data_IF_189398376895
#
_entry.id   IF_189398376895
#
_cell.length_a   1.000
_cell.length_b   1.000
_cell.length_c   1.000
_cell.angle_alpha   90.00
_cell.angle_beta   90.00
_cell.angle_gamma   90.00
#
_symmetry.space_group_name_H-M   'P 1'
#
loop_
_entity.id
_entity.type
_entity.pdbx_description
1 polymer ?
#
# COMPACT_ATOMS: atom_id res chain seq x y z
N UNK A 1 15.66 4.63 35.38
CA UNK A 1 14.48 5.30 35.05
C UNK A 1 14.12 4.88 33.69
N UNK A 2 13.29 3.85 33.73
CA UNK A 2 12.63 3.06 31.83
C UNK A 2 11.76 4.52 31.71
N UNK A 3 12.65 5.42 30.75
CA UNK A 3 11.92 6.40 29.92
C UNK A 3 10.33 5.53 29.46
N UNK A 4 9.65 6.13 30.15
CA UNK A 4 7.63 6.00 29.53
C UNK A 4 7.22 6.37 28.34
N UNK A 5 6.97 5.13 27.58
CA UNK A 5 6.63 5.86 26.35
C UNK A 5 5.96 6.83 26.09
N UNK A 6 5.95 7.95 25.38
CA UNK A 6 4.99 9.02 25.23
C UNK A 6 4.37 8.81 23.23
N UNK A 7 3.11 9.06 23.59
CA UNK A 7 2.47 9.04 22.74
C UNK A 7 1.67 9.90 21.83
N UNK A 8 1.73 10.31 20.65
CA UNK A 8 0.85 11.74 20.22
C UNK A 8 -0.25 10.54 18.97
N UNK A 9 -1.39 10.95 19.48
CA UNK A 9 -2.77 10.55 18.86
C UNK A 9 -3.38 11.50 17.94
N UNK A 10 -3.67 11.59 16.58
CA UNK A 10 -5.47 12.32 15.94
C UNK A 10 -5.34 11.58 15.04
N UNK A 11 -6.42 12.47 14.48
CA UNK A 11 -7.51 11.72 13.23
C UNK A 11 -8.31 12.81 12.62
N UNK A 12 -8.28 12.90 11.05
CA UNK A 12 -8.97 13.67 10.84
C UNK A 12 -9.65 13.12 9.42
N UNK A 13 -11.15 13.78 9.40
CA UNK A 13 -11.53 13.48 7.68
C UNK A 13 -10.51 14.31 6.47
N UNK A 14 -11.04 13.28 5.39
CA UNK A 14 -10.20 13.95 4.10
C UNK A 14 -10.53 15.16 3.62
N UNK A 15 -11.45 15.96 3.86
CA UNK A 15 -11.73 16.85 3.35
C UNK A 15 -11.34 17.14 2.20
N UNK A 16 -10.92 18.20 1.62
CA UNK A 16 -10.89 18.45 -0.65
C UNK A 16 -9.55 17.62 -0.69
N UNK A 17 -8.86 17.20 0.47
CA UNK A 17 -7.12 16.99 -0.28
C UNK A 17 -6.87 15.81 0.94
N UNK A 18 -6.31 14.97 0.94
CA UNK A 18 -5.79 13.59 1.02
C UNK A 18 -4.42 14.23 1.67
N UNK A 19 -3.32 14.80 1.20
CA UNK A 19 -2.34 15.56 1.59
C UNK A 19 -2.26 16.80 2.70
N UNK A 20 -3.09 17.24 2.74
CA UNK A 20 -3.51 18.26 3.49
C UNK A 20 -4.19 17.76 4.82
N UNK A 21 -4.93 16.86 4.73
CA UNK A 21 -5.59 16.09 6.08
C UNK A 21 -4.24 15.36 6.86
N UNK A 22 -3.98 14.57 6.21
CA UNK A 22 -2.26 14.01 6.41
C UNK A 22 -1.85 15.23 6.98
N UNK A 23 -1.02 16.54 6.56
CA UNK A 23 -0.07 17.19 7.03
C UNK A 23 -0.91 17.91 8.81
N UNK A 24 -2.36 18.05 8.88
CA UNK A 24 -2.79 18.56 9.38
C UNK A 24 -2.88 17.81 10.76
N UNK A 25 -3.19 16.16 10.70
CA UNK A 25 -3.82 14.96 11.37
C UNK A 25 -1.83 14.91 12.15
N UNK A 26 -0.81 15.09 11.26
CA UNK A 26 -0.03 14.84 11.69
C UNK A 26 0.32 16.04 13.11
N UNK A 27 0.45 17.18 12.44
CA UNK A 27 0.33 18.18 13.59
C UNK A 27 -0.05 18.90 14.72
N UNK A 28 -1.74 18.10 14.70
CA UNK A 28 -2.26 17.80 15.59
C UNK A 28 -1.96 16.69 16.73
N UNK A 29 -1.23 15.41 16.42
CA UNK A 29 -0.48 14.37 16.63
C UNK A 29 0.52 14.71 17.70
N UNK A 30 1.17 15.65 17.07
CA UNK A 30 2.62 16.32 18.00
C UNK A 30 1.94 17.11 18.86
N UNK A 31 0.96 18.13 18.81
CA UNK A 31 0.59 18.84 19.92
C UNK A 31 0.06 18.26 20.60
N UNK A 32 -0.94 17.09 20.35
CA UNK A 32 -1.18 16.46 21.41
C UNK A 32 -0.19 15.24 22.51
N UNK A 33 1.10 14.92 21.91
CA UNK A 33 1.73 14.48 22.28
C UNK A 33 2.53 15.70 23.44
N UNK A 34 2.40 16.56 23.42
CA UNK A 34 3.13 17.47 24.25
C UNK A 34 4.92 17.55 24.18
N UNK A 35 5.11 17.11 22.91
CA UNK A 35 6.63 16.88 22.47
C UNK A 35 7.18 17.98 21.48
N UNK A 36 8.53 18.27 21.43
CA UNK A 36 8.71 19.09 20.33
C UNK A 36 9.92 18.64 19.53
N UNK A 37 10.47 17.44 19.66
CA UNK A 37 10.87 16.75 18.77
C UNK A 37 10.19 15.39 18.45
N UNK A 38 11.33 14.99 17.19
CA UNK A 38 10.21 14.08 16.10
C UNK A 38 10.42 12.69 16.76
N UNK A 39 9.27 12.25 16.10
CA UNK A 39 8.87 10.72 17.00
C UNK A 39 10.06 9.71 16.10
N UNK A 40 10.21 8.41 16.89
CA UNK A 40 10.83 7.74 16.41
C UNK A 40 10.12 6.76 15.18
N UNK A 41 8.82 6.41 15.47
CA UNK A 41 7.72 5.72 14.29
C UNK A 41 6.50 6.34 14.62
N UNK A 42 5.65 5.77 13.55
CA UNK A 42 4.78 5.65 13.46
C UNK A 42 3.44 4.91 13.05
N UNK A 43 2.12 5.11 13.57
CA UNK A 43 1.09 3.75 12.88
C UNK A 43 -0.12 4.83 12.46
N UNK A 44 -0.83 4.51 11.17
CA UNK A 44 -1.62 5.04 10.16
C UNK A 44 -2.16 3.90 9.86
N UNK A 45 -3.96 4.28 9.97
CA UNK A 45 -4.91 3.82 9.39
C UNK A 45 -5.66 4.72 8.51
N UNK A 46 -5.80 4.72 7.01
CA UNK A 46 -6.73 5.22 6.09
C UNK A 46 -7.36 4.28 5.15
N UNK A 47 -8.19 4.73 4.54
CA UNK A 47 -9.21 4.40 3.77
C UNK A 47 -8.33 4.17 2.59
N UNK A 48 -8.35 2.58 1.25
CA UNK A 48 -7.82 2.59 0.40
C UNK A 48 -8.27 3.59 -0.36
N UNK A 49 -6.60 3.53 -1.74
CA UNK A 49 -6.79 4.24 -2.95
C UNK A 49 -6.00 5.69 -2.63
N UNK A 50 -5.96 5.90 -1.25
CA UNK A 50 -5.06 7.34 -1.17
C UNK A 50 -3.92 7.43 -0.08
N UNK A 51 -3.32 6.24 0.18
CA UNK A 51 -2.44 6.03 1.22
C UNK A 51 -0.93 7.11 1.32
N UNK A 52 -1.11 6.94 0.00
CA UNK A 52 0.29 7.63 -0.51
C UNK A 52 -0.04 9.38 -0.19
N UNK A 53 -0.79 9.79 -0.71
CA UNK A 53 -1.31 11.35 -0.33
C UNK A 53 -1.47 11.69 0.92
N UNK A 54 -2.08 10.70 1.99
CA UNK A 54 -1.91 11.04 3.46
C UNK A 54 -0.50 11.19 3.88
N UNK A 55 -0.14 9.87 3.30
CA UNK A 55 1.40 9.39 4.06
C UNK A 55 2.96 11.35 3.66
N UNK A 56 1.91 11.68 2.23
CA UNK A 56 3.24 12.67 1.84
C UNK A 56 2.69 13.55 3.03
N UNK A 57 1.62 13.55 3.03
CA UNK A 57 1.22 14.97 4.19
C UNK A 57 2.03 14.60 5.94
N UNK A 58 1.80 13.67 6.10
CA UNK A 58 2.88 13.39 6.98
C UNK A 58 4.19 13.63 7.23
N UNK A 59 4.53 13.29 6.07
CA UNK A 59 5.98 13.02 5.88
C UNK A 59 6.45 14.54 5.87
N UNK A 60 6.27 15.36 5.36
CA UNK A 60 5.96 17.08 5.40
C UNK A 60 6.09 17.69 6.80
N UNK A 61 5.60 17.01 7.62
CA UNK A 61 5.53 17.24 9.20
C UNK A 61 6.21 16.76 9.83
N UNK A 62 6.51 15.08 9.54
CA UNK A 62 7.93 14.62 10.72
C UNK A 62 9.32 13.99 9.57
N UNK A 63 9.49 14.43 8.75
CA UNK A 63 9.95 13.19 7.56
C UNK A 63 10.04 12.15 7.49
N UNK A 64 11.00 11.40 6.55
CA UNK A 64 10.81 9.89 6.35
C UNK A 64 11.20 9.52 7.73
N UNK A 65 10.31 8.87 8.43
CA UNK A 65 10.57 7.72 9.59
C UNK A 65 9.94 6.72 9.62
N UNK A 66 10.67 5.37 10.29
CA UNK A 66 9.74 4.21 10.19
C UNK A 66 8.25 4.08 10.43
N UNK A 67 7.69 3.43 9.64
CA UNK A 67 5.81 3.67 10.07
C UNK A 67 5.33 2.14 9.79
N UNK A 68 4.20 1.92 10.31
CA UNK A 68 3.71 0.20 9.88
C UNK A 68 1.52 1.04 9.98
N UNK A 69 1.31 0.35 9.11
CA UNK A 69 -0.44 0.82 9.76
C UNK A 69 -1.12 -0.71 8.78
N UNK A 70 -2.28 0.02 8.24
CA UNK A 70 -3.15 -0.73 7.08
C UNK A 70 -4.18 0.07 6.26
N UNK A 71 -4.53 -0.18 5.68
CA UNK A 71 -6.07 0.01 5.06
C UNK A 71 -7.49 -0.47 5.41
N UNK A 72 -8.45 0.42 5.83
CA UNK A 72 -10.06 -0.04 6.42
C UNK A 72 -10.41 -0.91 5.27
N UNK A 73 -11.08 -1.78 5.08
CA UNK A 73 -11.61 -3.02 4.71
C UNK A 73 -12.56 -3.22 4.99
N UNK A 74 -13.59 -3.38 4.05
CA UNK A 74 -15.05 -4.68 4.12
C UNK A 74 -15.06 -5.65 3.65
N UNK A 75 -16.16 -6.73 3.98
CA UNK A 75 -16.28 -7.72 3.07
C UNK A 75 -16.94 -8.22 1.73
N UNK A 76 -16.97 -7.18 1.28
CA UNK A 76 -17.41 -7.02 -0.22
C UNK A 76 -17.21 -6.08 -1.27
N UNK A 77 -16.24 -5.58 -0.81
CA UNK A 77 -15.45 -4.64 -1.65
C UNK A 77 -16.52 -3.94 -2.18
N UNK A 78 -17.19 -3.19 -1.13
CA UNK A 78 -18.40 -2.00 -1.52
C UNK A 78 -18.20 -0.81 -1.06
N UNK A 79 -17.10 -0.73 -0.45
CA UNK A 79 -16.51 0.47 0.11
C UNK A 79 -17.15 1.24 1.60
N UNK A 80 -17.96 0.18 2.06
CA UNK A 80 -18.54 0.89 3.40
C UNK A 80 -17.47 0.39 4.41
N UNK A 81 -16.26 0.80 4.28
CA UNK A 81 -15.30 1.01 5.48
C UNK A 81 -15.63 2.63 6.19
N UNK A 82 -14.46 1.95 7.22
CA UNK A 82 -14.99 3.34 8.28
C UNK A 82 -13.58 3.31 9.11
N UNK A 83 -12.88 4.50 9.20
CA UNK A 83 -11.43 4.66 9.60
C UNK A 83 -11.89 5.32 11.69
N UNK A 84 -11.30 4.95 12.34
CA UNK A 84 -11.57 4.97 13.87
C UNK A 84 -10.84 5.85 14.09
N UNK A 85 -11.11 6.85 14.83
CA UNK A 85 -9.72 7.68 15.62
C UNK A 85 -11.08 8.31 16.76
N UNK A 86 -11.07 9.35 17.35
CA UNK A 86 -12.10 10.23 17.94
C UNK A 86 -13.59 9.88 17.54
N UNK A 87 -13.56 9.70 16.14
CA UNK A 87 -15.30 9.24 15.98
C UNK A 87 -14.86 8.31 14.82
N UNK A 88 -16.17 7.73 14.18
CA UNK A 88 -15.76 6.69 12.53
C UNK A 88 -15.93 7.70 11.85
N UNK A 89 -15.33 7.68 10.58
CA UNK A 89 -14.98 8.72 9.69
C UNK A 89 -15.03 7.42 8.22
N UNK A 90 -16.18 7.48 7.44
CA UNK A 90 -16.24 7.21 6.01
C UNK A 90 -14.66 7.35 5.52
N UNK A 91 -13.98 8.06 5.51
CA UNK A 91 -12.98 9.03 4.81
C UNK A 91 -12.19 9.51 5.36
N UNK A 92 -10.97 9.53 6.10
CA UNK A 92 -9.92 9.99 6.79
C UNK A 92 -8.77 9.57 6.89
N UNK A 93 -8.04 10.08 7.93
CA UNK A 93 -6.83 9.54 8.49
C UNK A 93 -6.79 9.16 9.98
N UNK A 94 -6.05 8.06 10.44
CA UNK A 94 -5.82 8.44 11.83
C UNK A 94 -4.59 8.05 11.96
N UNK A 95 -3.69 8.91 13.15
CA UNK A 95 -1.96 8.01 13.00
C UNK A 95 -2.15 8.63 14.33
N UNK A 96 -0.82 7.68 15.00
CA UNK A 96 -0.29 7.63 16.71
C UNK A 96 1.21 7.54 16.00
N UNK A 97 1.83 8.55 16.81
CA UNK A 97 3.05 8.60 16.93
C UNK A 97 3.81 8.82 17.89
N UNK A 98 4.94 7.49 18.15
CA UNK A 98 5.51 7.34 19.10
C UNK A 98 6.71 7.60 19.65
N UNK A 99 7.63 7.85 20.34
CA UNK A 99 8.63 8.05 21.24
C UNK A 99 9.25 7.22 22.45
N UNK A 100 10.48 7.05 22.38
CA UNK A 100 11.34 6.51 23.24
C UNK A 100 11.06 4.84 23.02
N UNK A 101 10.72 4.17 21.78
CA UNK A 101 10.41 2.73 22.12
C UNK A 101 11.27 1.93 20.49
N UNK A 102 12.03 1.47 21.35
CA UNK A 102 12.58 0.52 19.38
C UNK A 102 11.86 0.39 19.27
N UNK A 103 11.72 -0.10 17.43
CA UNK A 103 10.73 -0.45 16.74
C UNK A 103 10.99 -0.91 15.58
N UNK A 104 10.84 -2.18 14.93
CA UNK A 104 11.13 -3.16 13.97
C UNK A 104 10.30 -3.06 12.92
N UNK A 105 10.83 -2.88 11.92
CA UNK A 105 10.09 -2.90 10.81
C UNK A 105 10.97 -3.93 9.63
N UNK A 106 9.99 -4.64 8.82
CA UNK A 106 10.17 -5.08 7.77
C UNK A 106 9.35 -5.43 6.75
N UNK A 107 9.47 -4.59 5.17
CA UNK A 107 8.85 -4.97 4.51
C UNK A 107 8.79 -6.59 3.56
N UNK A 108 8.29 -6.92 3.46
CA UNK A 108 8.70 -8.41 2.78
C UNK A 108 7.44 -8.82 2.57
N UNK A 109 7.53 -9.87 0.86
CA UNK A 109 6.65 -10.48 0.39
C UNK A 109 7.37 -11.59 -0.16
N UNK A 110 6.64 -12.58 -0.29
CA UNK A 110 7.11 -14.16 -0.37
C UNK A 110 6.78 -14.42 -2.08
N UNK A 111 6.37 -13.31 -2.51
CA UNK A 111 6.33 -13.21 -3.92
C UNK A 111 7.66 -13.35 -4.86
N UNK A 112 7.84 -14.15 -5.88
CA UNK A 112 8.71 -14.10 -6.88
C UNK A 112 8.45 -14.19 -8.51
N UNK A 113 9.25 -13.34 -9.04
CA UNK A 113 8.97 -13.22 -10.70
C UNK A 113 8.34 -14.68 -11.27
N UNK A 114 7.78 -14.36 -11.89
CA UNK A 114 7.53 -15.99 -12.92
C UNK A 114 8.59 -15.42 -14.33
N UNK A 115 8.82 -14.08 -14.82
CA UNK A 115 9.88 -14.02 -16.00
C UNK A 115 8.65 -13.54 -17.22
N UNK A 116 7.28 -13.42 -16.99
CA UNK A 116 6.75 -13.00 -17.59
C UNK A 116 6.26 -11.46 -17.55
N UNK A 117 7.23 -10.28 -18.54
CA UNK A 117 6.92 -8.97 -17.76
C UNK A 117 6.94 -8.45 -19.51
N UNK A 118 6.76 -7.37 -19.33
CA UNK A 118 6.44 -6.45 -20.37
C UNK A 118 6.88 -4.30 -19.53
N UNK A 119 6.56 -3.56 -20.34
CA UNK A 119 6.70 -2.43 -19.78
C UNK A 119 5.43 -1.76 -19.76
N UNK A 120 4.97 -0.99 -18.82
CA UNK A 120 3.91 -0.15 -18.18
C UNK A 120 4.10 1.12 -19.73
N UNK A 121 3.18 0.93 -20.82
CA UNK A 121 3.41 1.85 -21.60
C UNK A 121 2.27 2.66 -21.73
N UNK A 122 0.96 2.72 -20.91
CA UNK A 122 -0.35 3.63 -20.75
C UNK A 122 -0.90 3.58 -19.43
N UNK A 123 -1.06 4.71 -18.55
CA UNK A 123 -1.67 4.50 -17.00
C UNK A 123 -2.68 5.99 -17.07
N UNK A 124 -3.90 5.77 -16.52
CA UNK A 124 -4.75 6.72 -16.36
C UNK A 124 -4.97 7.12 -14.89
N UNK A 125 -4.54 8.26 -14.34
CA UNK A 125 -4.59 8.68 -13.07
C UNK A 125 -4.07 7.63 -12.11
N UNK A 126 -2.92 7.27 -12.85
CA UNK A 126 -1.91 6.65 -11.76
C UNK A 126 -2.49 5.05 -11.39
N UNK A 127 -3.87 4.68 -11.52
CA UNK A 127 -3.87 3.56 -11.13
C UNK A 127 -4.77 2.56 -12.21
N UNK A 128 -4.99 3.13 -12.90
CA UNK A 128 -5.73 2.30 -14.32
C UNK A 128 -4.69 2.14 -15.43
N UNK A 129 -4.22 0.52 -15.15
CA UNK A 129 -3.14 0.31 -16.17
C UNK A 129 -4.01 -0.18 -17.80
N UNK A 130 -3.35 0.76 -18.75
CA UNK A 130 -4.21 0.73 -19.71
C UNK A 130 -3.68 -0.12 -20.78
N UNK A 131 -2.17 -0.21 -20.71
CA UNK A 131 -1.38 -0.89 -21.88
C UNK A 131 -0.14 -1.44 -21.07
N UNK A 132 0.25 -2.36 -21.71
CA UNK A 132 1.29 -3.12 -21.05
C UNK A 132 2.01 -3.14 -23.10
N UNK A 133 3.24 -2.89 -22.98
CA UNK A 133 3.91 -2.92 -24.26
C UNK A 133 3.10 -2.80 -25.78
N UNK A 134 1.89 -1.51 -25.10
CA UNK A 134 1.16 -0.84 -26.30
C UNK A 134 0.02 -1.94 -26.69
N UNK A 135 -0.17 -2.66 -25.85
CA UNK A 135 -1.47 -4.01 -25.85
C UNK A 135 -2.32 -3.74 -24.46
N UNK A 136 -3.74 -3.68 -24.91
CA UNK A 136 -4.48 -3.61 -23.80
C UNK A 136 -3.84 -4.42 -22.59
N UNK A 137 -3.83 -4.29 -21.61
CA UNK A 137 -3.79 -4.70 -20.21
C UNK A 137 -4.34 -6.00 -19.76
N UNK A 138 -5.64 -5.85 -19.67
CA UNK A 138 -6.23 -7.45 -19.31
C UNK A 138 -5.64 -7.90 -20.50
N UNK A 139 -5.60 -7.84 -21.74
CA UNK A 139 -5.22 -9.21 -22.72
C UNK A 139 -3.77 -9.39 -22.26
N UNK A 140 -3.02 -8.69 -22.14
CA UNK A 140 -1.80 -9.14 -21.79
C UNK A 140 -1.49 -10.18 -20.51
N UNK A 141 -1.85 -9.67 -19.24
CA UNK A 141 -2.29 -10.17 -17.86
C UNK A 141 -3.24 -11.72 -18.49
N UNK A 142 -4.01 -11.64 -19.11
CA UNK A 142 -4.85 -13.00 -19.60
C UNK A 142 -3.95 -13.77 -19.94
N UNK A 143 -2.99 -13.78 -21.09
CA UNK A 143 -2.66 -14.11 -21.55
C UNK A 143 -1.07 -14.50 -20.76
N UNK A 144 -0.45 -14.02 -19.81
CA UNK A 144 0.36 -14.10 -19.07
C UNK A 144 -0.28 -15.56 -17.97
N UNK A 145 -1.81 -15.05 -17.50
CA UNK A 145 -2.42 -16.19 -16.45
C UNK A 145 -2.86 -17.80 -16.94
N UNK A 146 -2.71 -17.65 -18.68
CA UNK A 146 -3.14 -18.68 -19.27
C UNK A 146 -5.01 -18.66 -19.20
N UNK A 147 -5.44 -17.53 -19.28
CA UNK A 147 -7.01 -17.31 -19.19
C UNK A 147 -7.44 -16.27 -20.31
N UNK A 148 -9.04 -16.27 -20.29
CA UNK A 148 -9.61 -16.23 -21.24
C UNK A 148 -9.68 -14.45 -20.51
N UNK A 149 -9.85 -12.75 -21.31
CA UNK A 149 -9.79 -11.97 -20.22
C UNK A 149 -11.20 -11.53 -20.39
N UNK A 150 -12.20 -12.45 -20.63
CA UNK A 150 -13.86 -12.31 -20.33
C UNK A 150 -14.04 -13.05 -18.67
N UNK A 151 -13.06 -13.90 -18.66
CA UNK A 151 -13.28 -14.81 -17.07
C UNK A 151 -12.77 -14.02 -16.14
N UNK A 152 -11.89 -12.61 -16.37
CA UNK A 152 -11.15 -11.65 -15.63
C UNK A 152 -11.74 -10.51 -15.40
N UNK A 153 -13.05 -10.29 -16.15
CA UNK A 153 -13.80 -8.92 -15.81
C UNK A 153 -14.53 -8.97 -14.39
N UNK A 154 -14.20 -7.90 -13.71
CA UNK A 154 -14.64 -7.44 -12.61
C UNK A 154 -13.86 -7.33 -11.42
N UNK A 155 -14.13 -7.82 -10.18
CA UNK A 155 -13.34 -8.31 -9.14
C UNK A 155 -13.10 -10.07 -8.93
N UNK A 156 -13.58 -10.37 -10.37
CA UNK A 156 -12.31 -12.17 -10.66
C UNK A 156 -11.17 -11.79 -11.18
N UNK A 157 -10.77 -10.42 -11.44
CA UNK A 157 -9.17 -10.60 -11.56
C UNK A 157 -8.37 -10.15 -10.07
N UNK A 158 -9.27 -9.65 -9.04
CA UNK A 158 -8.47 -9.50 -8.08
C UNK A 158 -8.82 -10.98 -7.50
N UNK A 159 -9.34 -11.98 -7.02
CA UNK A 159 -9.54 -13.09 -6.82
C UNK A 159 -8.28 -14.22 -7.39
N UNK A 160 -8.48 -14.20 -8.79
CA UNK A 160 -7.71 -14.96 -9.83
C UNK A 160 -5.79 -14.73 -9.62
N UNK A 161 -6.02 -13.44 -8.73
CA UNK A 161 -4.17 -12.91 -8.73
C UNK A 161 -4.00 -12.27 -7.71
N UNK A 162 -4.50 -13.42 -6.36
CA UNK A 162 -4.33 -13.28 -5.01
C UNK A 162 -2.87 -14.01 -4.46
N UNK A 163 -2.40 -15.06 -5.82
CA UNK A 163 -0.96 -15.65 -5.22
C UNK A 163 -0.33 -15.40 -6.88
N UNK A 164 -1.08 -14.52 -7.86
CA UNK A 164 0.15 -14.34 -9.08
C UNK A 164 0.16 -12.38 -9.00
N UNK A 165 0.00 -11.48 -8.38
CA UNK A 165 -0.01 -10.19 -8.21
C UNK A 165 0.86 -9.87 -9.62
N UNK A 166 1.14 -8.24 -10.06
CA UNK A 166 1.98 -7.86 -10.66
C UNK A 166 2.74 -7.16 -9.74
N UNK A 167 4.00 -6.57 -10.07
CA UNK A 167 5.13 -6.62 -9.56
C UNK A 167 6.10 -5.74 -10.90
N UNK A 168 5.76 -3.87 -9.91
CA UNK A 168 6.61 -3.23 -10.77
C UNK A 168 8.20 -2.79 -10.43
N UNK A 169 8.67 -2.70 -11.06
CA UNK A 169 10.57 -2.63 -10.87
C UNK A 169 10.43 -1.37 -10.68
N UNK A 170 11.01 -1.36 -9.42
CA UNK A 170 11.22 0.02 -9.29
C UNK A 170 12.48 0.88 -10.33
N UNK A 171 12.68 1.81 -11.01
CA UNK A 171 13.40 2.57 -11.62
C UNK A 171 15.04 2.85 -11.44
N UNK A 172 14.91 3.46 -10.02
CA UNK A 172 16.67 3.23 -9.75
C UNK A 172 16.87 1.91 -8.90
N UNK A 173 16.38 1.41 -8.40
CA UNK A 173 16.99 0.02 -7.94
C UNK A 173 15.79 -1.06 -8.72
N UNK A 174 16.25 -1.65 -9.32
CA UNK A 174 15.87 -2.69 -10.25
C UNK A 174 15.45 -3.79 -9.41
N UNK A 175 16.60 -4.11 -8.09
CA UNK A 175 16.42 -5.15 -7.40
C UNK A 175 15.12 -5.46 -6.76
N UNK A 176 14.72 -4.17 -6.23
CA UNK A 176 13.00 -3.79 -5.69
C UNK A 176 12.43 -3.95 -6.47
N UNK A 177 11.28 -4.91 -6.15
CA UNK A 177 9.92 -5.17 -6.78
C UNK A 177 8.74 -4.80 -6.27
N UNK A 178 8.19 -3.56 -6.67
CA UNK A 178 6.77 -2.85 -5.55
C UNK A 178 5.44 -4.19 -6.20
N UNK A 179 5.13 -4.73 -5.27
CA UNK A 179 3.30 -5.65 -5.35
C UNK A 179 2.68 -4.30 -6.05
N UNK A 180 1.67 -4.45 -6.92
CA UNK A 180 0.95 -4.05 -7.44
C UNK A 180 -0.51 -5.08 -7.23
N UNK A 181 -1.39 -4.95 -6.77
CA UNK A 181 -2.20 -5.84 -6.75
C UNK A 181 -3.59 -5.47 -7.90
N UNK A 182 -3.69 -6.29 -9.30
CA UNK A 182 -5.06 -6.02 -9.59
C UNK A 182 -6.19 -6.12 -9.18
N UNK A 183 -7.07 -5.10 -8.77
CA UNK A 183 -8.34 -5.35 -8.71
C UNK A 183 -9.71 -5.31 -8.93
N UNK A 184 -9.51 -4.99 -10.54
CA UNK A 184 -10.68 -5.58 -11.42
C UNK A 184 -10.36 -5.23 -12.82
N UNK A 185 -10.59 -6.51 -13.32
CA UNK A 185 -10.80 -5.99 -14.83
C UNK A 185 -11.79 -5.10 -15.68
N UNK A 186 -11.59 -4.33 -16.45
CA UNK A 186 -12.77 -3.36 -16.94
C UNK A 186 -13.11 -3.35 -18.32
N UNK A 187 -14.34 -3.45 -19.04
CA UNK A 187 -14.82 -3.95 -20.66
C UNK A 187 -14.04 -3.34 -21.50
N UNK A 188 -13.14 -2.28 -21.11
CA UNK A 188 -12.01 -1.63 -21.86
C UNK A 188 -10.69 -2.07 -22.11
N UNK A 189 -11.01 -3.46 -21.76
CA UNK A 189 -9.50 -3.76 -21.30
C UNK A 189 -8.53 -3.41 -20.60
N UNK A 190 -8.52 -2.68 -20.16
CA UNK A 190 -7.72 -1.76 -18.70
C UNK A 190 -7.78 -2.62 -17.45
N UNK A 191 -7.32 -2.33 -16.19
CA UNK A 191 -6.98 -2.93 -15.19
C UNK A 191 -6.93 -2.15 -14.34
N UNK A 192 -7.56 -2.11 -13.11
CA UNK A 192 -7.57 -1.20 -11.43
C UNK A 192 -6.75 -1.74 -10.91
N UNK A 193 -5.56 -0.77 -10.58
CA UNK A 193 -4.57 -1.28 -9.40
C UNK A 193 -4.39 -0.52 -8.28
N UNK A 194 -4.54 -1.48 -7.02
CA UNK A 194 -4.85 -0.89 -5.74
C UNK A 194 -3.56 0.50 -5.53
N UNK A 195 -2.57 0.55 -5.91
CA UNK A 195 -1.55 1.35 -6.05
C UNK A 195 -1.23 2.32 -7.00
N UNK A 196 0.33 3.02 -6.87
CA UNK A 196 0.29 3.72 -8.00
C UNK A 196 1.16 3.17 -8.63
N UNK A 197 1.06 3.36 -9.96
CA UNK A 197 1.56 2.91 -11.18
C UNK A 197 2.80 4.19 -12.04
N UNK A 198 3.59 3.34 -12.69
CA UNK A 198 4.85 4.65 -13.25
C UNK A 198 4.57 3.79 -14.82
N UNK A 199 4.62 4.67 -16.00
CA UNK A 199 4.80 4.42 -16.88
C UNK A 199 6.09 4.89 -16.94
N UNK A 200 6.60 3.57 -18.11
CA UNK A 200 8.03 3.19 -18.75
C UNK A 200 8.60 2.26 -17.79
N UNK A 201 8.20 1.67 -16.67
CA UNK A 201 8.61 1.09 -15.23
C UNK A 201 8.21 -0.31 -16.25
N UNK A 202 9.37 -1.52 -15.72
CA UNK A 202 8.86 -2.80 -15.89
C UNK A 202 7.48 -3.72 -15.38
N UNK A 203 6.82 -3.94 -15.75
CA UNK A 203 5.68 -4.55 -14.52
C UNK A 203 5.70 -5.95 -14.88
N UNK A 204 5.84 -6.92 -14.16
CA UNK A 204 5.90 -8.46 -13.87
C UNK A 204 4.73 -9.46 -13.48
N UNK A 205 4.45 -10.59 -13.71
CA UNK A 205 3.83 -11.30 -13.23
C UNK A 205 4.20 -12.00 -12.15
N UNK A 206 3.69 -12.33 -10.91
CA UNK A 206 4.33 -12.61 -9.98
C UNK A 206 4.21 -14.43 -9.15
N UNK A 207 4.44 -15.10 -8.75
CA UNK A 207 3.47 -16.12 -8.17
C UNK A 207 4.19 -16.08 -6.51
N UNK A 208 3.14 -16.67 -6.08
CA UNK A 208 3.76 -17.54 -4.41
C UNK A 208 2.60 -18.31 -4.25
N UNK A 209 2.84 -19.26 -3.74
CA UNK A 209 1.89 -20.11 -3.00
C UNK A 209 1.36 -19.54 -1.25
N UNK A 210 0.14 -20.18 -0.95
CA UNK A 210 -0.68 -19.65 -0.05
C UNK A 210 0.47 -20.01 1.17
N UNK A 211 1.18 -21.14 1.03
CA UNK A 211 2.11 -21.07 2.29
C UNK A 211 3.27 -20.21 2.47
N UNK A 212 3.69 -20.23 1.38
CA UNK A 212 4.68 -19.38 1.30
C UNK A 212 4.36 -18.08 1.59
N UNK A 213 3.04 -17.46 1.46
CA UNK A 213 2.68 -15.70 2.06
C UNK A 213 2.53 -16.15 3.64
N UNK A 214 1.87 -16.90 3.57
CA UNK A 214 1.52 -16.89 5.32
C UNK A 214 3.10 -17.23 6.10
N UNK A 215 3.94 -17.82 5.75
CA UNK A 215 5.17 -18.20 6.29
C UNK A 215 5.99 -17.20 6.33
N UNK A 216 5.99 -15.94 5.26
CA UNK A 216 6.36 -14.90 5.10
C UNK A 216 6.50 -13.57 6.01
N UNK A 217 4.94 -14.12 7.18
CA UNK A 217 4.99 -13.37 8.08
C UNK A 217 6.00 -13.61 9.28
N UNK A 218 5.99 -14.83 9.65
CA UNK A 218 6.71 -15.36 10.24
C UNK A 218 8.41 -15.27 10.53
N UNK A 219 8.56 -15.22 9.20
CA UNK A 219 9.97 -14.61 8.79
C UNK A 219 10.42 -13.20 9.17
N UNK A 220 9.13 -12.23 8.69
CA UNK A 220 9.11 -10.86 8.88
C UNK A 220 9.34 -10.42 10.52
N UNK A 221 8.38 -11.33 11.36
CA UNK A 221 8.49 -11.21 12.61
C UNK A 221 9.66 -11.25 13.46
N UNK A 222 10.97 -12.93 12.77
CA UNK A 222 11.67 -13.28 13.29
C UNK A 222 13.33 -11.83 12.82
N UNK A 223 12.98 -11.33 11.40
CA UNK A 223 14.07 -10.47 11.21
C UNK A 223 13.82 -9.26 12.41
N UNK A 224 12.35 -8.80 12.31
CA UNK A 224 12.37 -7.54 13.72
C UNK A 224 12.76 -7.83 14.73
N UNK A 225 12.59 -8.90 15.31
CA UNK A 225 13.01 -9.50 16.81
C UNK A 225 14.83 -9.30 16.77
N UNK A 226 15.35 -9.83 15.77
CA UNK A 226 16.51 -9.64 15.84
C UNK A 226 17.22 -8.42 15.83
N UNK A 227 16.51 -7.45 15.28
CA UNK A 227 16.87 -5.85 14.81
C UNK A 227 16.58 -5.04 16.79
N UNK A 228 15.75 -5.71 17.33
CA UNK A 228 15.66 -5.12 18.18
C UNK A 228 16.32 -5.96 19.76
N UNK A 229 16.97 -6.96 19.43
CA UNK A 229 18.22 -7.81 20.51
C UNK A 229 19.51 -6.87 20.51
#
# INVERSE_FOLDING_TARGET
QKSLMTVGVASGERGECPRKAGHSVAEAALRNSGRTDDPDWFYMVAPPGEEESYLAGIQEVVGRIPFFGGSAADNDLTGKWHVYGQKAMPSGVAVAFFWNKPFGNRYTGAYRPTGKRGIITKVENKRVLREIDGKPALEVVAGWLGSSPDTLMGANLLFRTITNPLGQRDLVDAKHVWIRHPMGGNPDMSINVGNNLVEGCSVELMEATVDELVGSVGEAVGVCRERLA
#
